data_IF_259457978708
#
_entry.id   IF_259457978708
#
_cell.length_a   1.000
_cell.length_b   1.000
_cell.length_c   1.000
_cell.angle_alpha   90.00
_cell.angle_beta   90.00
_cell.angle_gamma   90.00
#
_symmetry.space_group_name_H-M   'P 1'
#
loop_
_entity.id
_entity.type
_entity.pdbx_description
1 polymer ?
#
# COMPACT_ATOMS: atom_id res chain seq x y z
N UNK A 1 13.59 20.39 -14.05
CA UNK A 1 14.92 19.55 -13.98
C UNK A 1 14.30 19.17 -12.03
N UNK A 2 13.72 18.75 -11.63
CA UNK A 2 13.71 18.33 -10.44
C UNK A 2 14.52 16.97 -9.20
N UNK A 3 15.30 17.45 -9.33
CA UNK A 3 16.12 16.61 -8.33
C UNK A 3 15.78 15.18 -7.65
N UNK A 4 16.28 14.52 -7.10
CA UNK A 4 16.22 13.57 -6.69
C UNK A 4 16.11 13.73 -4.82
N UNK A 5 15.31 14.69 -4.37
CA UNK A 5 14.58 14.65 -2.92
C UNK A 5 14.11 13.71 -2.39
N UNK A 6 14.49 12.79 -1.69
CA UNK A 6 14.35 12.25 -0.61
C UNK A 6 12.99 11.38 -0.36
N UNK A 7 13.69 10.51 -1.18
CA UNK A 7 12.43 8.85 -1.15
C UNK A 7 13.59 8.31 0.14
N UNK A 8 14.28 8.89 0.35
CA UNK A 8 15.10 8.45 1.69
C UNK A 8 14.63 8.32 3.06
N UNK A 9 13.79 8.88 3.26
CA UNK A 9 12.62 9.40 4.58
C UNK A 9 11.92 8.35 4.79
N UNK A 10 11.52 7.18 3.91
CA UNK A 10 10.61 6.19 3.67
C UNK A 10 11.61 4.96 4.40
N UNK A 11 12.94 4.95 4.19
CA UNK A 11 13.37 3.46 4.43
C UNK A 11 13.46 3.48 5.94
N UNK A 12 13.21 4.70 6.99
CA UNK A 12 14.33 4.47 8.35
C UNK A 12 12.21 4.34 9.08
N UNK A 13 11.01 3.91 8.30
CA UNK A 13 10.02 3.59 9.19
C UNK A 13 10.30 2.03 9.00
N UNK A 14 10.65 1.77 9.96
CA UNK A 14 10.66 0.52 11.09
C UNK A 14 9.93 -0.63 10.28
N UNK A 15 10.69 -1.73 10.68
CA UNK A 15 10.39 -2.91 10.26
C UNK A 15 10.01 -3.87 11.71
N UNK A 16 9.48 -3.00 12.67
CA UNK A 16 9.31 -3.40 13.96
C UNK A 16 8.17 -2.72 14.36
N UNK A 17 6.86 -2.59 13.95
CA UNK A 17 5.60 -2.00 14.58
C UNK A 17 4.51 -1.82 13.46
N UNK A 18 4.57 -2.38 12.22
CA UNK A 18 3.87 -2.65 11.42
C UNK A 18 2.52 -4.21 11.81
N UNK A 19 2.53 -4.54 13.26
CA UNK A 19 2.08 -5.82 13.39
C UNK A 19 0.43 -5.17 14.39
N UNK A 20 0.52 -4.05 15.05
CA UNK A 20 0.04 -3.68 16.09
C UNK A 20 -1.10 -3.20 15.41
N UNK A 21 -1.33 -2.82 14.35
CA UNK A 21 -2.80 -2.17 13.48
C UNK A 21 -3.61 -3.89 13.24
N UNK A 22 -4.69 -3.92 13.38
CA UNK A 22 -6.28 -4.83 13.24
C UNK A 22 -6.24 -4.66 11.64
N UNK A 23 -6.24 -5.72 11.08
CA UNK A 23 -6.29 -5.75 9.91
C UNK A 23 -8.31 -4.71 9.47
N UNK A 24 -7.93 -4.18 8.43
CA UNK A 24 -9.42 -3.56 8.61
C UNK A 24 -10.11 -3.98 7.61
N UNK A 25 -9.56 -5.30 6.24
CA UNK A 25 -10.31 -6.45 5.95
C UNK A 25 -9.64 -7.12 5.58
N UNK A 26 -9.95 -8.82 5.79
CA UNK A 26 -9.27 -9.78 5.10
C UNK A 26 -10.28 -9.98 3.57
N UNK A 27 -9.31 -10.44 3.27
CA UNK A 27 -9.43 -11.40 2.02
C UNK A 27 -10.42 -12.61 1.38
N UNK A 28 -12.01 -12.23 1.79
CA UNK A 28 -12.64 -13.27 1.58
C UNK A 28 -13.56 -13.76 -0.13
N UNK A 29 -13.40 -15.29 -0.50
CA UNK A 29 -14.05 -15.55 -1.53
C UNK A 29 -13.54 -14.83 -2.57
N UNK A 30 -13.26 -15.40 -3.89
CA UNK A 30 -12.39 -15.25 -4.60
C UNK A 30 -10.83 -14.74 -4.87
N UNK A 31 -10.17 -14.41 -4.09
CA UNK A 31 -8.98 -13.91 -3.55
C UNK A 31 -9.29 -12.16 -4.09
N UNK A 32 -10.45 -11.58 -4.05
CA UNK A 32 -10.60 -10.27 -4.60
C UNK A 32 -10.83 -9.33 -3.25
N UNK A 33 -10.33 -7.99 -3.29
CA UNK A 33 -10.55 -7.06 -2.28
C UNK A 33 -10.94 -5.65 -2.51
N UNK A 34 -11.55 -4.85 -2.22
CA UNK A 34 -11.78 -3.03 -2.64
C UNK A 34 -11.34 -2.57 -0.97
N UNK A 35 -10.37 -2.13 -0.67
CA UNK A 35 -9.78 -1.34 0.06
C UNK A 35 -10.37 0.14 -0.31
N UNK A 36 -11.04 0.44 0.95
CA UNK A 36 -10.86 2.12 1.15
C UNK A 36 -9.68 2.77 1.48
N UNK A 37 -9.42 4.28 1.30
CA UNK A 37 -8.64 4.51 1.53
C UNK A 37 -9.09 6.06 2.41
N UNK A 38 -9.52 6.61 2.84
CA UNK A 38 -10.55 7.95 3.09
C UNK A 38 -9.02 8.86 3.56
N UNK A 39 -9.28 9.80 3.10
CA UNK A 39 -8.01 11.22 3.64
C UNK A 39 -8.54 12.19 4.94
N UNK A 40 -9.51 11.48 5.39
CA UNK A 40 -9.96 12.15 6.75
C UNK A 40 -9.35 10.89 7.91
N UNK A 41 -9.57 9.79 7.76
CA UNK A 41 -9.35 9.11 8.52
C UNK A 41 -7.28 8.09 8.39
N UNK A 42 -6.96 8.27 7.19
CA UNK A 42 -6.04 7.30 6.38
C UNK A 42 -4.95 8.19 5.94
N UNK A 43 -4.82 9.99 6.30
CA UNK A 43 -3.84 10.97 5.90
C UNK A 43 -2.74 10.65 7.08
N UNK A 44 -1.55 10.37 6.78
CA UNK A 44 -0.56 10.76 7.43
C UNK A 44 0.04 12.39 7.12
N UNK A 45 0.46 13.33 7.94
CA UNK A 45 0.15 14.68 8.11
C UNK A 45 2.43 14.58 8.24
N UNK A 46 2.92 15.01 7.47
CA UNK A 46 4.41 15.37 7.63
C UNK A 46 4.71 16.00 8.80
N UNK A 47 4.44 17.16 9.00
CA UNK A 47 5.06 17.92 10.33
C UNK A 47 4.10 16.98 11.54
N UNK A 48 3.52 16.26 11.79
CA UNK A 48 2.94 15.38 12.82
C UNK A 48 4.13 14.21 13.16
N UNK A 49 4.75 14.06 14.40
CA UNK A 49 4.98 12.62 14.84
C UNK A 49 4.10 11.87 14.93
N UNK A 50 3.78 10.81 13.75
CA UNK A 50 2.94 9.83 13.64
C UNK A 50 3.17 8.43 13.12
N UNK A 51 3.00 7.71 13.78
CA UNK A 51 3.03 6.35 13.31
C UNK A 51 2.38 5.69 12.05
N UNK A 52 2.59 5.60 10.86
CA UNK A 52 2.13 5.38 9.95
C UNK A 52 0.78 4.01 9.91
N UNK A 53 1.04 3.25 10.81
CA UNK A 53 0.32 2.01 11.62
C UNK A 53 -0.82 2.92 12.29
N UNK A 54 -1.05 3.80 12.48
CA UNK A 54 -2.21 4.14 12.90
C UNK A 54 -3.17 4.81 11.92
N UNK A 55 -2.65 4.91 10.99
CA UNK A 55 -3.59 5.92 9.84
C UNK A 55 -3.56 5.00 8.49
N UNK A 56 -2.85 3.95 8.16
CA UNK A 56 -2.74 2.95 7.51
C UNK A 56 -3.96 2.26 7.57
N UNK A 57 -4.12 2.04 6.89
CA UNK A 57 -5.26 0.88 6.28
C UNK A 57 -4.49 -0.69 5.83
N UNK A 58 -4.80 -1.51 6.54
CA UNK A 58 -4.00 -2.85 6.41
C UNK A 58 -5.31 -3.79 5.63
N UNK A 59 -4.50 -4.56 4.41
CA UNK A 59 -5.61 -5.45 3.98
C UNK A 59 -4.54 -7.29 3.87
N UNK A 60 -5.06 -8.38 4.70
CA UNK A 60 -4.19 -9.22 4.61
C UNK A 60 -3.98 -9.82 3.47
N UNK A 61 -2.85 -10.68 3.13
CA UNK A 61 -2.61 -11.48 1.98
C UNK A 61 -2.55 -12.48 1.82
N UNK A 62 -2.79 -13.56 1.34
CA UNK A 62 -1.95 -14.86 0.76
C UNK A 62 -0.78 -15.16 0.52
N UNK A 63 -0.11 -16.45 1.08
CA UNK A 63 1.50 -16.32 0.59
C UNK A 63 1.55 -16.79 -0.39
N UNK A 64 2.05 -16.69 -1.58
CA UNK A 64 2.64 -17.25 -2.77
C UNK A 64 1.35 -17.38 -3.82
N UNK A 65 1.02 -15.98 -4.03
CA UNK A 65 0.12 -15.26 -4.96
C UNK A 65 0.97 -14.19 -5.36
N UNK A 66 -0.01 -13.91 -6.99
CA UNK A 66 0.30 -12.65 -7.63
C UNK A 66 -0.75 -11.96 -7.22
N UNK A 67 -0.65 -10.47 -6.56
CA UNK A 67 -1.22 -9.63 -7.26
C UNK A 67 -1.04 -8.39 -7.93
N UNK A 68 -2.74 -8.20 -8.16
CA UNK A 68 -2.88 -7.03 -8.88
C UNK A 68 -3.27 -6.03 -8.03
N UNK A 69 -3.10 -4.89 -7.44
CA UNK A 69 -3.43 -3.75 -7.09
C UNK A 69 -3.44 -2.63 -7.87
N UNK A 70 -4.88 -2.06 -8.23
CA UNK A 70 -5.13 -1.09 -9.20
C UNK A 70 -6.13 0.06 -8.19
N UNK A 71 -5.68 1.59 -8.06
CA UNK A 71 -6.06 2.75 -7.85
C UNK A 71 -6.85 3.23 -8.50
N UNK A 72 -8.26 3.18 -7.98
CA UNK A 72 -9.25 4.69 -8.57
C UNK A 72 -9.82 5.36 -7.83
N UNK A 73 -9.97 6.63 -8.04
CA UNK A 73 -11.07 7.88 -7.37
C UNK A 73 -10.21 8.74 -7.64
N UNK A 74 -10.83 10.14 -7.33
CA UNK A 74 -10.39 11.69 -7.87
C UNK A 74 -8.96 11.98 -6.90
N UNK A 75 -8.01 12.52 -7.89
CA UNK A 75 -6.68 13.09 -7.63
C UNK A 75 -7.29 14.07 -5.88
N UNK A 76 -6.48 13.98 -5.07
CA UNK A 76 -6.58 14.30 -3.82
C UNK A 76 -6.25 16.18 -4.20
N UNK A 77 -6.96 17.27 -3.49
CA UNK A 77 -6.24 18.55 -3.65
C UNK A 77 -6.24 19.44 -1.91
N UNK A 78 -5.66 19.76 -1.54
CA UNK A 78 -5.62 20.58 -0.34
C UNK A 78 -6.15 22.10 -0.51
N UNK A 79 -7.50 22.50 0.05
CA UNK A 79 -7.72 24.08 0.04
C UNK A 79 -6.80 25.24 -0.36
N UNK A 80 -5.72 24.59 0.19
CA UNK A 80 -4.25 26.14 -0.29
C UNK A 80 -3.47 25.88 -1.26
N UNK A 81 -3.58 24.73 -1.92
CA UNK A 81 -3.22 25.07 -3.24
C UNK A 81 -4.31 24.68 -4.44
N UNK A 82 -5.15 24.24 -4.19
CA UNK A 82 -6.23 24.34 -5.22
C UNK A 82 -6.21 23.19 -6.20
N UNK A 83 -6.92 23.40 -7.77
CA UNK A 83 -6.52 22.52 -8.80
C UNK A 83 -4.82 22.81 -9.48
N UNK A 84 -4.49 23.85 -8.99
CA UNK A 84 -3.01 24.30 -9.75
C UNK A 84 -1.80 23.55 -8.22
N UNK A 85 -2.03 22.68 -7.45
CA UNK A 85 -1.64 21.67 -6.32
C UNK A 85 -0.69 21.00 -7.32
N UNK A 86 0.69 20.89 -7.14
CA UNK A 86 0.62 19.90 -7.35
C UNK A 86 0.17 18.14 -6.82
N UNK A 87 -0.46 17.68 -7.70
CA UNK A 87 -1.56 16.57 -7.30
C UNK A 87 -0.71 16.15 -6.18
N UNK A 88 -1.14 15.69 -4.88
CA UNK A 88 -0.53 14.94 -3.62
C UNK A 88 -0.89 13.53 -4.20
N UNK A 89 0.13 12.82 -4.11
CA UNK A 89 1.35 11.46 -4.39
C UNK A 89 -0.13 10.95 -4.08
N UNK A 90 -0.52 9.81 -4.91
CA UNK A 90 -1.52 8.66 -5.01
C UNK A 90 -1.34 7.55 -3.66
N UNK A 91 -1.97 7.21 -3.44
CA UNK A 91 -1.87 6.15 -2.02
C UNK A 91 -0.64 5.36 -2.35
N UNK A 92 0.08 5.97 -1.19
CA UNK A 92 1.52 5.01 -0.74
C UNK A 92 0.98 3.66 -0.09
N UNK A 93 1.49 2.59 -1.00
CA UNK A 93 1.08 0.91 -0.98
C UNK A 93 2.74 0.32 -0.08
N UNK A 94 2.48 0.08 0.73
CA UNK A 94 3.20 -0.34 1.40
C UNK A 94 2.83 -2.35 1.29
N UNK A 95 3.79 -3.28 0.79
CA UNK A 95 3.96 -4.61 0.38
C UNK A 95 4.89 -5.36 0.79
N UNK A 96 4.93 -6.66 1.21
CA UNK A 96 5.49 -7.70 1.50
C UNK A 96 5.82 -8.56 0.09
N UNK A 97 7.10 -8.61 -0.64
CA UNK A 97 7.57 -9.86 -2.10
C UNK A 97 8.10 -10.29 -2.03
N UNK A 98 8.18 -11.69 -2.57
CA UNK A 98 9.48 -12.70 -2.88
C UNK A 98 10.57 -11.91 -3.12
N UNK A 99 11.66 -12.60 -2.65
CA UNK A 99 13.31 -12.19 -2.90
C UNK A 99 14.02 -13.07 -2.72
N UNK A 100 15.28 -13.14 -3.23
CA UNK A 100 16.01 -14.33 -3.68
C UNK A 100 16.53 -14.98 -2.36
N UNK A 101 16.54 -14.66 -1.38
CA UNK A 101 17.16 -14.92 0.20
C UNK A 101 15.94 -14.92 1.15
N UNK A 102 14.76 -14.71 1.04
CA UNK A 102 13.38 -14.33 1.87
C UNK A 102 12.38 -13.78 1.36
N UNK A 103 11.80 -12.35 1.88
CA UNK A 103 11.10 -11.88 2.05
C UNK A 103 11.85 -9.78 1.81
N UNK A 104 11.14 -9.38 0.87
CA UNK A 104 11.33 -7.22 1.00
C UNK A 104 10.01 -6.56 0.94
N UNK A 105 9.96 -5.95 1.99
CA UNK A 105 9.07 -4.70 1.84
C UNK A 105 9.65 -3.67 0.76
N UNK A 106 8.18 -3.22 0.02
CA UNK A 106 8.78 -2.43 -0.57
C UNK A 106 7.15 -1.03 -0.76
N UNK A 107 7.33 0.31 -1.19
CA UNK A 107 7.15 1.57 -0.95
C UNK A 107 6.21 1.50 -2.26
N UNK A 108 5.52 1.98 -2.43
CA UNK A 108 5.24 2.67 -4.32
C UNK A 108 4.31 3.54 -3.96
N UNK A 109 4.36 4.63 -4.86
CA UNK A 109 3.16 5.71 -5.06
C UNK A 109 2.00 4.87 -6.09
N UNK A 110 0.65 4.63 -5.82
CA UNK A 110 -0.12 4.16 -6.90
C UNK A 110 -1.08 5.62 -7.10
N UNK A 111 -0.77 6.04 -8.14
CA UNK A 111 -2.24 7.14 -9.06
C UNK A 111 -3.26 6.74 -9.17
N UNK A 112 -4.16 7.30 -9.41
CA UNK A 112 -5.54 7.21 -10.06
C UNK A 112 -5.07 6.25 -11.50
N UNK A 113 -6.01 5.23 -11.99
CA UNK A 113 -5.27 4.53 -12.99
C UNK A 113 -4.34 3.90 -13.46
N UNK A 114 -3.56 4.00 -12.25
CA UNK A 114 -1.54 2.94 -12.98
C UNK A 114 -2.27 2.05 -11.52
N UNK A 115 -1.80 0.82 -12.19
CA UNK A 115 -1.30 -0.66 -11.51
C UNK A 115 -0.45 -0.94 -11.16
N UNK A 116 -0.24 -1.71 -10.05
CA UNK A 116 0.91 -2.20 -9.65
C UNK A 116 0.69 -3.73 -9.16
N UNK A 117 1.76 -4.77 -9.62
CA UNK A 117 1.69 -6.24 -9.29
C UNK A 117 2.95 -6.51 -8.68
N UNK A 118 2.61 -7.35 -7.73
CA UNK A 118 4.09 -8.38 -7.60
C UNK A 118 3.57 -9.74 -6.73
N UNK A 119 4.40 -10.58 -6.76
CA UNK A 119 3.72 -11.88 -5.92
C UNK A 119 4.72 -12.09 -4.35
N UNK A 120 3.88 -12.36 -3.59
CA UNK A 120 3.74 -12.38 -2.50
C UNK A 120 4.93 -13.75 -1.94
N UNK A 121 5.80 -13.79 -1.10
CA UNK A 121 6.58 -14.85 -0.87
C UNK A 121 6.00 -15.69 -0.51
N UNK A 122 6.50 -16.86 -0.68
CA UNK A 122 5.98 -18.19 -0.18
C UNK A 122 6.61 -19.26 0.51
N UNK A 123 7.96 -18.98 0.97
CA UNK A 123 8.89 -19.62 1.92
C UNK A 123 7.35 -19.85 3.48
N UNK A 124 7.89 -21.15 4.04
CA UNK A 124 7.40 -21.35 5.15
C UNK A 124 7.56 -21.05 6.40
N UNK A 125 8.86 -19.85 6.71
CA UNK A 125 9.63 -19.34 7.80
C UNK A 125 8.58 -18.52 7.65
N UNK A 126 7.82 -17.64 6.69
CA UNK A 126 7.25 -16.02 6.61
C UNK A 126 6.21 -16.93 7.07
N UNK A 127 5.30 -15.92 8.67
CA UNK A 127 4.13 -16.22 9.01
C UNK A 127 2.72 -15.40 8.05
N UNK A 128 1.77 -16.06 7.42
CA UNK A 128 0.81 -15.31 7.03
C UNK A 128 0.33 -13.82 7.33
N UNK A 129 0.59 -13.53 8.24
CA UNK A 129 -0.07 -11.97 9.37
C UNK A 129 1.48 -10.82 9.01
N UNK A 130 2.35 -11.63 8.14
CA UNK A 130 3.54 -10.39 7.63
C UNK A 130 3.43 -10.26 6.11
N UNK A 131 2.27 -11.07 5.37
CA UNK A 131 1.58 -10.85 4.12
C UNK A 131 0.51 -10.12 4.25
N UNK A 132 1.29 -8.87 3.80
CA UNK A 132 0.07 -7.45 3.66
C UNK A 132 0.23 -6.56 2.77
N UNK A 133 -0.89 -5.98 2.34
CA UNK A 133 -1.12 -4.55 2.09
C UNK A 133 -1.16 -3.57 2.90
N UNK A 134 -0.54 -2.28 3.40
CA UNK A 134 -0.60 -0.88 4.18
C UNK A 134 -0.92 0.01 3.11
N UNK A 135 -2.17 0.95 3.01
CA UNK A 135 -2.34 1.86 2.42
C UNK A 135 -2.88 2.67 3.22
N UNK A 136 -1.83 4.00 2.42
CA UNK A 136 -2.28 5.63 3.06
C UNK A 136 -2.30 6.58 2.22
N UNK A 137 -2.53 7.99 2.52
CA UNK A 137 -2.12 8.94 2.05
C UNK A 137 -0.79 10.19 3.16
N UNK A 138 -0.19 10.69 2.09
CA UNK A 138 0.79 11.21 2.47
C UNK A 138 0.38 12.69 2.36
N UNK A 139 0.32 13.96 3.30
CA UNK A 139 0.03 15.47 2.68
C UNK A 139 1.25 15.83 3.80
N UNK A 140 1.63 17.16 3.59
CA UNK A 140 2.59 18.67 4.41
C UNK A 140 1.50 19.10 5.17
N UNK A 141 0.24 19.18 4.83
CA UNK A 141 -0.63 20.39 5.64
C UNK A 141 -1.16 19.88 6.55
N UNK A 142 -1.82 20.13 7.71
CA UNK A 142 -2.43 19.40 8.69
C UNK A 142 -3.76 20.46 9.25
N UNK A 143 -3.76 21.23 8.16
CA UNK A 143 -5.03 22.51 8.29
C UNK A 143 -5.71 21.62 6.88
N UNK A 144 -5.18 21.18 5.99
CA UNK A 144 -5.75 20.89 4.61
C UNK A 144 -7.01 20.16 5.40
N UNK A 145 -8.31 20.93 5.07
CA UNK A 145 -9.84 20.24 4.90
C UNK A 145 -9.54 18.93 3.78
N UNK A 146 -9.56 17.63 3.87
CA UNK A 146 -9.94 16.67 3.69
C UNK A 146 -10.74 16.11 2.79
N UNK A 147 -11.88 16.04 1.74
CA UNK A 147 -12.88 15.38 1.94
C UNK A 147 -12.57 14.36 0.45
N UNK A 148 -11.48 13.76 0.26
CA UNK A 148 -10.96 12.74 -0.81
C UNK A 148 -10.98 11.13 -0.35
N UNK A 149 -10.44 10.28 -0.93
CA UNK A 149 -9.92 9.11 -1.38
C UNK A 149 -9.95 8.20 -2.35
N UNK A 150 -9.13 6.97 -2.14
CA UNK A 150 -9.15 6.32 -3.18
C UNK A 150 -9.50 4.92 -2.62
N UNK A 151 -10.17 3.70 -3.63
CA UNK A 151 -10.53 2.98 -3.61
C UNK A 151 -9.36 1.93 -4.60
N UNK A 152 -8.59 1.05 -3.69
CA UNK A 152 -7.42 -0.03 -3.86
C UNK A 152 -8.56 -1.32 -4.37
N UNK A 153 -8.52 -1.37 -5.23
CA UNK A 153 -9.21 -2.67 -6.15
C UNK A 153 -8.08 -3.83 -6.17
N UNK A 154 -8.00 -4.71 -5.35
CA UNK A 154 -6.68 -6.02 -5.32
C UNK A 154 -7.12 -6.90 -5.28
N UNK A 155 -6.55 -7.90 -6.64
CA UNK A 155 -6.86 -9.01 -7.02
C UNK A 155 -5.59 -10.18 -7.15
N UNK A 156 -5.91 -11.12 -6.23
CA UNK A 156 -5.01 -12.06 -6.25
C UNK A 156 -4.95 -13.71 -7.30
N UNK A 157 -4.33 -13.86 -7.39
CA UNK A 157 -4.08 -15.69 -8.12
C UNK A 157 -2.96 -16.12 -7.69
N UNK A 158 -3.29 -17.70 -7.57
CA UNK A 158 -2.23 -18.44 -6.92
C UNK A 158 -1.25 -18.65 -7.70
N UNK A 159 0.22 -18.14 -7.78
CA UNK A 159 1.00 -18.79 -8.48
C UNK A 159 0.84 -19.95 -9.06
N UNK A 160 0.76 -21.04 -10.14
CA UNK A 160 0.45 -22.23 -10.66
C UNK A 160 2.17 -22.78 -10.43
N UNK A 161 1.97 -23.56 -9.41
CA UNK A 161 3.15 -24.88 -9.12
C UNK A 161 3.29 -25.24 -10.44
N UNK A 162 4.19 -24.48 -10.88
CA UNK A 162 4.92 -25.24 -12.28
C UNK A 162 5.05 -26.77 -11.99
N UNK A 163 4.07 -27.67 -11.86
CA UNK A 163 4.66 -28.94 -12.01
C UNK A 163 4.44 -29.39 -13.83
N UNK A 164 6.04 -29.11 -14.25
CA UNK A 164 5.94 -30.11 -15.34
C UNK A 164 5.27 -30.83 -15.34
N UNK A 165 4.29 -31.54 -15.37
CA UNK A 165 4.14 -33.06 -16.09
C UNK A 165 4.36 -33.11 -17.44
N UNK A 166 5.20 -33.17 -17.55
CA UNK A 166 6.07 -33.88 -18.83
C UNK A 166 7.28 -34.50 -18.30
N UNK A 167 6.53 -36.16 -18.90
CA UNK A 167 7.21 -37.53 -19.40
C UNK A 167 8.28 -37.96 -18.40
#
# INVERSE_FOLDING_TARGET
MFRALSITIVCVLVCGTFTDSPFAVEIQNEHKATLRVDASANCLFMTQKVTPAKHATKLQLRRGYEYRVTAEGNAYFSPQTGKDADRVPGVFVMYCMAHEVGHATRVEVLFPGKQLRFQTPNAESINSEQVFIYAFIVDYWDASENHGGFNLNVVGKPVGSGKSEDE
#
